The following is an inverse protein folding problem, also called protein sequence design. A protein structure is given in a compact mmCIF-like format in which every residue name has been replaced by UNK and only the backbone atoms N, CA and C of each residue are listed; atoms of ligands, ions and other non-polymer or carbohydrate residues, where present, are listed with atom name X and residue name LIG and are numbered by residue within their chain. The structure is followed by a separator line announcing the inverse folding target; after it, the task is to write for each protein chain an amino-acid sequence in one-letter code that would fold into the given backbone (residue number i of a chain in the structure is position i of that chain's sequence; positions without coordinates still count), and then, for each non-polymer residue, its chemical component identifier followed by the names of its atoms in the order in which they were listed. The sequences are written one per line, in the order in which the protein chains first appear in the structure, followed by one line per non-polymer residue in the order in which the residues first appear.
data_IF_033001631559
#
_entry.id   IF_033001631559
#
_cell.length_a   1.000
_cell.length_b   1.000
_cell.length_c   1.000
_cell.angle_alpha   90.00
_cell.angle_beta   90.00
_cell.angle_gamma   90.00
#
_symmetry.space_group_name_H-M   'P 1'
#
loop_
_entity.id
_entity.type
_entity.pdbx_description
1 polymer ?
#
# COMPACT_ATOMS: atom_id res chain seq x y z
N UNK A 1 -11.93 -37.62 -85.64
CA UNK A 1 -12.29 -38.02 -84.25
C UNK A 1 -11.69 -36.74 -83.65
N UNK A 2 -12.26 -35.52 -82.71
CA UNK A 2 -11.89 -34.38 -81.71
C UNK A 2 -11.73 -34.36 -80.37
N UNK A 3 -10.51 -34.08 -79.81
CA UNK A 3 -10.25 -34.67 -78.54
C UNK A 3 -10.21 -33.10 -77.86
N UNK A 4 -10.78 -32.51 -77.04
CA UNK A 4 -11.30 -31.22 -76.73
C UNK A 4 -10.40 -31.15 -75.02
N UNK A 5 -9.34 -30.37 -75.21
CA UNK A 5 -8.38 -29.67 -74.24
C UNK A 5 -9.78 -29.39 -73.22
N UNK A 6 -9.80 -30.14 -71.86
CA UNK A 6 -9.95 -28.70 -70.87
C UNK A 6 -9.01 -28.67 -70.30
N UNK A 7 -8.84 -27.08 -70.29
CA UNK A 7 -7.74 -26.08 -69.09
C UNK A 7 -8.69 -26.46 -67.73
N UNK A 8 -8.00 -26.73 -66.93
CA UNK A 8 -8.11 -26.80 -65.33
C UNK A 8 -7.42 -25.46 -64.91
N UNK A 9 -8.02 -23.88 -65.00
CA UNK A 9 -8.10 -22.90 -63.86
C UNK A 9 -7.89 -23.23 -62.73
N UNK A 10 -6.60 -23.49 -62.12
CA UNK A 10 -6.36 -23.64 -60.62
C UNK A 10 -6.16 -21.93 -59.90
N UNK A 11 -7.67 -22.06 -59.11
CA UNK A 11 -7.56 -20.87 -58.27
C UNK A 11 -6.52 -20.76 -56.48
N UNK A 12 -5.28 -20.53 -56.69
CA UNK A 12 -4.58 -20.61 -55.34
C UNK A 12 -4.89 -19.34 -55.04
N UNK A 13 -5.95 -19.42 -53.71
CA UNK A 13 -6.32 -18.40 -52.51
C UNK A 13 -4.76 -18.31 -51.92
N UNK A 14 -4.19 -17.54 -52.12
CA UNK A 14 -2.90 -16.69 -51.38
C UNK A 14 -3.67 -16.79 -49.76
N UNK A 15 -3.86 -17.64 -48.70
CA UNK A 15 -4.08 -17.31 -47.46
C UNK A 15 -2.67 -16.31 -47.17
N UNK A 16 -2.75 -14.73 -47.00
CA UNK A 16 -2.11 -13.83 -46.67
C UNK A 16 -1.99 -14.48 -45.38
N UNK A 17 -1.55 -15.65 -44.28
CA UNK A 17 -1.82 -15.38 -42.95
C UNK A 17 -0.48 -14.21 -42.20
N UNK A 18 -1.63 -13.21 -41.77
CA UNK A 18 -1.06 -12.31 -40.91
C UNK A 18 -0.01 -13.16 -39.52
N UNK A 19 1.43 -12.97 -39.97
CA UNK A 19 2.53 -13.39 -38.89
C UNK A 19 2.53 -12.20 -38.47
N UNK A 20 1.23 -12.32 -37.31
CA UNK A 20 1.71 -11.31 -36.12
C UNK A 20 3.39 -11.44 -35.92
N UNK A 21 4.15 -10.67 -35.97
CA UNK A 21 5.61 -10.60 -35.40
C UNK A 21 5.29 -10.47 -33.95
N UNK A 22 5.86 -12.12 -33.10
CA UNK A 22 5.98 -11.93 -31.51
C UNK A 22 6.66 -10.53 -30.99
N UNK A 23 5.81 -9.73 -30.70
CA UNK A 23 6.51 -8.18 -30.76
C UNK A 23 7.04 -8.61 -28.89
N UNK A 24 8.12 -7.90 -28.63
CA UNK A 24 8.64 -8.25 -27.40
C UNK A 24 7.85 -8.10 -26.26
N UNK A 25 7.89 -9.02 -25.46
CA UNK A 25 7.16 -8.87 -24.41
C UNK A 25 7.55 -8.30 -23.25
N UNK A 26 7.19 -7.94 -22.42
CA UNK A 26 7.95 -7.41 -21.00
C UNK A 26 6.80 -7.79 -20.44
N UNK A 27 8.09 -8.26 -19.21
CA UNK A 27 7.51 -8.86 -18.28
C UNK A 27 7.76 -8.10 -16.74
N UNK A 28 6.75 -7.83 -15.93
CA UNK A 28 6.34 -6.94 -15.25
C UNK A 28 6.29 -8.00 -13.61
N UNK A 29 7.63 -7.96 -12.70
CA UNK A 29 7.05 -8.97 -11.43
C UNK A 29 6.27 -7.72 -10.40
N UNK A 30 5.46 -7.40 -10.33
CA UNK A 30 5.00 -6.82 -9.09
C UNK A 30 4.60 -7.17 -7.78
N UNK A 31 5.68 -7.00 -6.65
CA UNK A 31 5.50 -7.31 -5.46
C UNK A 31 5.11 -6.65 -4.62
N UNK A 32 4.25 -7.43 -3.43
CA UNK A 32 3.53 -6.89 -2.39
C UNK A 32 3.13 -7.57 -1.04
N UNK A 33 3.28 -7.03 0.20
CA UNK A 33 2.84 -7.60 1.27
C UNK A 33 1.61 -7.63 1.70
N UNK A 34 1.09 -7.51 1.22
CA UNK A 34 -0.73 -8.15 1.51
C UNK A 34 -1.07 -9.39 1.04
N UNK A 35 -2.78 -9.61 1.61
CA UNK A 35 -3.05 -10.46 1.14
C UNK A 35 -4.00 -10.14 -0.55
N UNK A 36 -3.87 -10.76 -1.30
CA UNK A 36 -4.43 -10.35 -2.47
C UNK A 36 -6.36 -10.68 -2.42
N UNK A 37 -6.87 -10.36 -0.99
CA UNK A 37 -7.86 -10.19 -0.88
C UNK A 37 -8.18 -8.54 -0.61
N UNK A 38 -6.76 -7.96 -0.22
CA UNK A 38 -7.03 -6.54 0.00
C UNK A 38 -7.45 -5.85 -0.49
N UNK A 39 -7.90 -4.56 -0.48
CA UNK A 39 -7.83 -3.20 -1.71
C UNK A 39 -6.73 -3.57 -2.68
N UNK A 40 -5.54 -3.16 -2.17
CA UNK A 40 -4.45 -3.18 -3.31
C UNK A 40 -3.82 -4.37 -3.71
N UNK A 41 -4.02 -5.95 -3.04
CA UNK A 41 -4.84 -6.83 -4.08
C UNK A 41 -4.92 -7.07 -5.00
N UNK A 42 -6.56 -6.55 -4.52
CA UNK A 42 -7.73 -6.27 -6.26
C UNK A 42 -7.08 -5.38 -7.26
N UNK A 43 -5.97 -4.56 -6.52
CA UNK A 43 -5.80 -3.07 -7.60
C UNK A 43 -4.22 -3.67 -8.45
N UNK A 44 -3.75 -4.68 -7.85
CA UNK A 44 -3.27 -5.26 -8.11
C UNK A 44 -2.97 -6.04 -9.51
N UNK A 45 -3.87 -6.82 -9.00
CA UNK A 45 -4.58 -7.59 -10.40
C UNK A 45 -5.26 -7.05 -11.28
N UNK A 46 -6.23 -5.99 -10.73
CA UNK A 46 -6.39 -4.77 -11.98
C UNK A 46 -5.77 -4.54 -12.63
N UNK A 47 -4.61 -4.05 -11.74
CA UNK A 47 -3.73 -3.35 -12.88
C UNK A 47 -2.89 -4.15 -14.32
N UNK A 48 -2.98 -5.30 -13.63
CA UNK A 48 -1.98 -6.63 -13.95
C UNK A 48 -3.25 -7.17 -15.72
N UNK A 49 -4.05 -7.53 -15.43
CA UNK A 49 -5.32 -7.68 -16.51
C UNK A 49 -5.51 -5.96 -17.54
N UNK A 50 -5.58 -5.26 -17.07
CA UNK A 50 -5.75 -3.84 -17.43
C UNK A 50 -4.60 -3.44 -18.19
N UNK A 51 -3.34 -3.30 -17.85
CA UNK A 51 -2.30 -2.84 -18.78
C UNK A 51 -1.66 -4.48 -19.60
N UNK A 52 -2.08 -5.21 -19.70
CA UNK A 52 -1.90 -6.25 -20.79
C UNK A 52 -3.11 -6.16 -21.74
N UNK A 53 -4.45 -5.42 -21.41
CA UNK A 53 -5.51 -5.51 -22.38
C UNK A 53 -5.17 -4.07 -23.45
N UNK A 54 -4.92 -3.02 -22.65
CA UNK A 54 -4.18 -1.74 -23.22
C UNK A 54 -2.87 -2.21 -24.32
N UNK A 55 -2.24 -3.15 -23.52
CA UNK A 55 -0.76 -3.19 -24.31
C UNK A 55 -1.05 -4.60 -25.55
N UNK A 56 -2.28 -4.55 -25.93
CA UNK A 56 -2.21 -6.28 -26.48
C UNK A 56 -1.97 -7.09 -26.18
N UNK A 57 -1.69 -7.67 -25.00
CA UNK A 57 -0.52 -8.33 -24.48
C UNK A 57 1.15 -8.42 -24.72
N UNK A 58 1.90 -7.68 -24.92
CA UNK A 58 3.28 -7.32 -25.05
C UNK A 58 3.87 -6.56 -23.38
N UNK A 59 2.91 -6.31 -22.75
CA UNK A 59 3.00 -6.03 -20.96
C UNK A 59 2.30 -7.73 -20.23
N UNK A 60 3.32 -8.24 -19.93
CA UNK A 60 2.61 -9.68 -19.22
C UNK A 60 3.40 -8.71 -17.43
N UNK A 61 1.90 -8.98 -16.42
CA UNK A 61 2.56 -8.74 -15.13
C UNK A 61 2.09 -9.89 -14.16
N UNK A 62 3.40 -10.39 -13.58
CA UNK A 62 3.26 -11.28 -12.26
C UNK A 62 3.05 -10.89 -11.06
N UNK A 63 1.69 -10.59 -10.49
CA UNK A 63 1.66 -10.82 -8.97
C UNK A 63 2.13 -11.44 -7.68
N UNK A 64 2.89 -10.78 -7.06
CA UNK A 64 2.98 -11.60 -6.15
C UNK A 64 2.86 -10.91 -4.70
N UNK A 65 1.89 -11.63 -4.18
CA UNK A 65 0.92 -11.29 -3.21
C UNK A 65 1.68 -11.57 -1.62
N UNK A 66 1.36 -11.50 -0.72
CA UNK A 66 1.72 -11.62 0.64
C UNK A 66 2.74 -12.21 0.63
N UNK A 67 3.90 -11.07 0.32
CA UNK A 67 5.19 -11.21 0.59
C UNK A 67 6.01 -12.46 -0.33
N UNK A 68 5.09 -12.72 -1.26
CA UNK A 68 5.56 -14.49 -1.41
C UNK A 68 6.76 -14.46 -2.20
N UNK A 69 7.30 -13.34 -3.12
CA UNK A 69 8.54 -12.95 -3.55
C UNK A 69 9.54 -12.29 -2.37
N UNK A 70 9.13 -11.30 -1.89
CA UNK A 70 10.36 -10.85 -0.75
C UNK A 70 9.38 -9.46 0.07
N UNK A 71 9.93 -10.07 1.08
CA UNK A 71 9.18 -8.13 2.42
C UNK A 71 9.83 -6.88 1.66
N UNK A 72 8.75 -5.67 2.48
CA UNK A 72 9.05 -4.50 1.26
C UNK A 72 10.46 -4.03 1.46
N UNK A 73 11.27 -4.57 2.85
CA UNK A 73 12.32 -4.08 3.80
C UNK A 73 13.70 -4.19 2.15
N UNK A 74 13.07 -5.62 1.54
CA UNK A 74 14.09 -5.88 0.43
C UNK A 74 13.70 -5.75 -0.51
N UNK A 75 12.44 -5.03 -1.33
CA UNK A 75 12.48 -4.65 -2.59
C UNK A 75 12.85 -3.59 -3.24
N UNK A 76 13.41 -2.88 -2.34
CA UNK A 76 14.39 -1.34 -2.98
C UNK A 76 15.57 -1.78 -3.53
N UNK A 77 16.31 -2.86 -3.11
CA UNK A 77 17.39 -3.41 -3.79
C UNK A 77 16.94 -4.25 -5.12
N UNK A 78 16.44 -5.09 -5.08
CA UNK A 78 15.65 -5.62 -6.25
C UNK A 78 15.53 -4.84 -7.32
N UNK A 79 14.27 -3.30 -6.89
CA UNK A 79 14.20 -2.44 -8.09
C UNK A 79 14.78 -2.26 -8.48
N UNK A 80 16.63 -1.74 -7.57
CA UNK A 80 17.75 -1.10 -8.14
C UNK A 80 18.13 -1.86 -9.40
N UNK A 81 18.48 -3.09 -9.01
CA UNK A 81 18.91 -4.23 -9.68
C UNK A 81 18.17 -4.53 -10.94
N UNK A 82 16.86 -4.33 -10.37
CA UNK A 82 15.94 -4.69 -11.83
C UNK A 82 15.84 -6.30 -11.94
N UNK A 83 15.74 -6.52 -11.10
CA UNK A 83 14.88 -8.00 -10.44
C UNK A 83 13.50 -8.44 -10.40
N UNK A 84 13.27 -6.85 -9.60
CA UNK A 84 11.69 -7.05 -9.53
C UNK A 84 11.22 -5.60 -10.54
N UNK A 85 10.36 -5.13 -10.81
CA UNK A 85 10.16 -4.23 -12.06
C UNK A 85 9.06 -3.14 -11.14
N UNK A 86 7.84 -3.76 -10.43
CA UNK A 86 7.52 -2.66 -9.76
C UNK A 86 7.21 -3.45 -8.01
N UNK A 87 6.39 -2.41 -7.17
CA UNK A 87 5.99 -2.92 -6.18
C UNK A 87 5.20 -1.69 -5.40
N UNK A 88 4.97 -2.05 -4.16
CA UNK A 88 3.87 -0.85 -3.59
C UNK A 88 4.37 -1.04 -1.86
N UNK A 89 5.16 -0.39 -2.02
CA UNK A 89 5.95 -0.96 -0.36
C UNK A 89 5.02 0.75 0.57
N UNK A 90 4.67 0.30 1.88
CA UNK A 90 4.27 1.54 2.75
C UNK A 90 4.64 2.29 2.82
N UNK A 91 4.46 3.99 2.95
CA UNK A 91 5.18 5.00 2.98
C UNK A 91 6.59 4.97 4.31
N UNK A 92 6.23 4.08 5.20
CA UNK A 92 7.12 3.73 6.39
C UNK A 92 8.67 3.50 5.48
N UNK A 93 8.21 2.58 4.56
CA UNK A 93 9.35 1.73 4.52
C UNK A 93 10.46 2.74 3.55
N UNK A 94 9.86 4.26 2.45
CA UNK A 94 10.84 5.00 2.36
C UNK A 94 11.83 5.65 3.17
N UNK A 95 10.67 5.75 4.45
CA UNK A 95 11.90 6.21 5.31
C UNK A 95 13.18 6.53 5.24
N UNK A 96 14.02 5.19 5.07
CA UNK A 96 15.97 5.23 5.20
C UNK A 96 16.06 6.01 3.68
N UNK A 97 15.18 5.60 2.91
CA UNK A 97 15.65 6.27 1.40
C UNK A 97 15.26 7.80 1.17
N UNK A 98 14.11 8.31 1.64
CA UNK A 98 13.49 9.70 1.89
C UNK A 98 13.03 9.98 2.71
N UNK A 99 13.73 10.61 3.85
CA UNK A 99 13.06 10.80 5.08
C UNK A 99 12.11 11.15 5.69
N UNK A 100 11.67 12.21 4.31
CA UNK A 100 10.31 13.09 4.24
C UNK A 100 9.09 12.05 4.15
N UNK A 101 9.21 11.10 3.94
CA UNK A 101 8.32 10.32 4.10
C UNK A 101 7.45 9.76 5.22
N UNK A 102 8.34 10.02 6.34
CA UNK A 102 7.94 9.81 8.12
C UNK A 102 6.82 11.54 7.88
N UNK A 103 6.70 12.03 6.61
CA UNK A 103 5.57 13.25 7.10
C UNK A 103 3.84 11.87 7.22
N UNK A 104 4.02 11.20 6.75
CA UNK A 104 2.60 9.84 6.44
C UNK A 104 2.50 9.81 7.87
N UNK A 105 3.38 9.26 8.67
CA UNK A 105 3.86 8.85 10.34
C UNK A 105 2.99 9.65 10.97
N UNK A 106 3.59 11.28 10.89
CA UNK A 106 2.98 11.79 11.83
C UNK A 106 1.68 11.75 12.40
N UNK A 107 1.26 11.63 13.90
CA UNK A 107 -0.16 10.91 14.01
C UNK A 107 -1.28 12.40 13.57
N UNK A 108 -2.46 12.14 13.63
CA UNK A 108 -3.29 13.14 13.45
C UNK A 108 -2.90 14.42 12.20
N UNK A 109 -2.14 13.85 11.02
CA UNK A 109 -2.26 14.95 10.63
C UNK A 109 -3.24 14.97 9.40
N UNK A 110 -3.57 13.73 8.99
CA UNK A 110 -4.73 13.65 7.76
C UNK A 110 -5.84 13.98 8.93
N UNK A 111 -7.26 14.77 8.55
CA UNK A 111 -8.18 15.16 8.69
C UNK A 111 -9.29 14.14 8.46
N UNK A 112 -9.28 13.88 7.11
CA UNK A 112 -10.17 12.66 6.41
C UNK A 112 -9.76 11.92 5.10
N UNK A 113 -10.38 11.66 4.44
CA UNK A 113 -9.77 10.86 2.55
C UNK A 113 -9.85 11.67 2.18
N UNK A 114 -10.72 13.18 2.01
CA UNK A 114 -10.34 13.97 1.01
C UNK A 114 -9.76 15.21 1.45
N UNK A 115 -8.86 15.24 2.21
CA UNK A 115 -7.58 15.92 2.62
C UNK A 115 -6.73 15.19 2.83
N UNK A 116 -6.47 13.62 3.07
CA UNK A 116 -5.10 12.75 2.65
C UNK A 116 -5.25 13.11 0.64
N UNK A 117 -6.36 12.75 0.09
CA UNK A 117 -6.12 12.84 -1.16
C UNK A 117 -5.82 13.78 -2.08
N UNK A 118 -5.76 14.91 -1.35
CA UNK A 118 -5.68 16.19 -1.48
C UNK A 118 -4.26 16.33 -1.86
N UNK A 119 -3.63 16.38 -0.69
CA UNK A 119 -1.80 16.01 -0.33
C UNK A 119 -1.32 15.17 -1.11
N UNK A 120 -1.52 14.33 -1.58
CA UNK A 120 -1.02 13.14 -2.64
C UNK A 120 -1.26 13.31 -3.48
N UNK A 121 -2.25 13.66 -3.97
CA UNK A 121 -2.74 14.14 -5.66
C UNK A 121 -2.01 15.72 -5.82
N UNK A 122 -1.37 16.23 -4.60
CA UNK A 122 -1.39 17.65 -5.07
C UNK A 122 -0.09 17.90 -4.69
N UNK A 123 0.74 19.35 -4.46
CA UNK A 123 2.38 19.85 -4.33
C UNK A 123 2.93 18.91 -3.34
N UNK A 124 2.53 18.70 -2.28
CA UNK A 124 3.02 17.68 -1.45
C UNK A 124 3.55 16.14 -1.93
N UNK A 125 2.37 15.34 -2.43
CA UNK A 125 2.85 14.36 -3.05
C UNK A 125 3.35 14.55 -4.41
N UNK A 126 3.25 15.38 -4.81
CA UNK A 126 4.52 15.76 -6.09
C UNK A 126 5.92 15.58 -5.85
N UNK A 127 6.23 16.64 -4.74
CA UNK A 127 7.24 17.00 -4.03
C UNK A 127 8.06 15.43 -3.57
N UNK A 128 7.10 14.66 -3.06
CA UNK A 128 7.70 13.44 -2.79
C UNK A 128 8.47 12.25 -3.88
N UNK A 129 7.40 12.17 -4.64
CA UNK A 129 7.61 11.60 -5.78
C UNK A 129 9.07 12.05 -6.88
N UNK A 130 9.60 13.25 -6.24
CA UNK A 130 10.37 14.27 -7.02
C UNK A 130 11.81 13.48 -6.47
N UNK A 131 11.32 13.40 -4.69
CA UNK A 131 12.83 12.87 -4.20
C UNK A 131 12.94 11.36 -4.35
N UNK A 132 12.02 10.65 -4.76
CA UNK A 132 11.92 9.17 -5.24
C UNK A 132 12.61 9.20 -6.33
N UNK A 133 12.27 9.84 -7.30
CA UNK A 133 12.98 10.14 -8.66
C UNK A 133 14.84 10.21 -8.20
N UNK A 134 14.98 11.48 -7.65
CA UNK A 134 16.43 11.21 -7.73
C UNK A 134 17.06 10.39 -6.46
N UNK A 135 16.48 9.20 -5.82
CA UNK A 135 16.97 7.63 -5.58
C UNK A 135 16.98 6.69 -6.69
N UNK A 136 16.87 7.12 -8.00
CA UNK A 136 16.67 6.22 -8.95
C UNK A 136 15.52 5.12 -8.96
N UNK A 137 14.53 5.67 -8.56
CA UNK A 137 13.20 4.96 -8.39
C UNK A 137 11.94 5.76 -9.50
N UNK A 138 11.09 5.10 -10.39
CA UNK A 138 9.71 5.90 -10.48
C UNK A 138 8.77 5.71 -9.77
N UNK A 139 8.17 6.81 -9.58
CA UNK A 139 7.05 7.00 -8.65
C UNK A 139 6.24 7.29 -9.09
N UNK A 140 5.07 6.32 -9.57
CA UNK A 140 3.58 6.70 -10.20
C UNK A 140 2.91 7.58 -9.29
N UNK A 141 1.93 6.50 -8.48
CA UNK A 141 0.68 6.70 -7.82
C UNK A 141 0.51 6.21 -6.58
N UNK A 142 -0.03 6.98 -5.51
CA UNK A 142 -0.32 7.04 -4.06
C UNK A 142 -1.61 5.81 -4.23
N UNK A 143 -1.67 4.55 -3.35
CA UNK A 143 -2.64 3.74 -3.20
C UNK A 143 -3.03 4.00 -1.20
N UNK A 144 -4.20 3.50 -1.34
CA UNK A 144 -4.85 3.66 0.37
C UNK A 144 -4.93 2.32 1.04
N UNK A 145 -5.00 2.73 2.60
CA UNK A 145 -5.38 1.27 3.00
C UNK A 145 -5.39 2.09 4.15
N UNK A 146 -5.98 3.07 4.11
CA UNK A 146 -6.98 3.27 5.16
C UNK A 146 -6.33 4.25 7.00
N UNK A 147 -7.14 4.82 7.31
CA UNK A 147 -6.91 5.28 8.91
C UNK A 147 -6.18 4.08 9.70
N UNK A 148 -5.12 3.80 10.33
CA UNK A 148 -5.16 3.27 11.41
C UNK A 148 -5.63 3.17 12.78
N UNK A 149 -5.84 1.96 13.36
CA UNK A 149 -6.23 1.32 14.62
C UNK A 149 -5.60 0.28 15.86
N UNK A 150 -5.59 0.85 16.87
CA UNK A 150 -5.15 0.14 17.81
C UNK A 150 -5.57 -1.05 18.17
N UNK A 151 -4.61 -2.25 18.72
CA UNK A 151 -4.88 -3.53 18.77
C UNK A 151 -4.07 -4.01 19.65
N UNK A 152 -5.17 -4.91 20.92
CA UNK A 152 -4.07 -5.72 21.65
C UNK A 152 -4.73 -6.57 22.25
N UNK A 153 -3.91 -7.57 22.74
CA UNK A 153 -4.05 -9.04 23.19
C UNK A 153 -4.22 -8.84 24.98
N UNK A 154 -3.61 -7.89 25.22
CA UNK A 154 -3.09 -7.51 27.07
C UNK A 154 -4.56 -6.57 27.56
N UNK A 155 -4.66 -5.23 26.73
CA UNK A 155 -5.86 -4.67 27.65
C UNK A 155 -6.15 -3.93 26.77
N UNK A 156 -7.42 -2.85 26.54
CA UNK A 156 -8.39 -2.48 25.89
C UNK A 156 -7.27 -0.83 25.68
N UNK A 157 -6.89 -0.32 24.38
CA UNK A 157 -6.15 1.13 24.34
C UNK A 157 -7.06 1.81 24.32
N UNK A 158 -7.67 2.97 25.10
CA UNK A 158 -8.74 3.57 24.95
C UNK A 158 -8.21 4.94 25.58
N UNK A 159 -7.52 5.30 26.32
CA UNK A 159 -6.68 6.32 26.91
C UNK A 159 -5.42 6.25 27.13
N UNK A 160 -4.49 7.13 26.32
CA UNK A 160 -3.26 7.23 26.38
C UNK A 160 -2.29 6.28 27.23
N UNK A 161 -2.71 6.57 28.27
CA UNK A 161 -1.94 5.72 29.71
C UNK A 161 -2.05 4.15 29.45
N UNK A 162 -3.17 4.10 28.51
CA UNK A 162 -3.50 2.06 28.36
C UNK A 162 -2.37 1.77 27.94
N UNK A 163 -2.00 2.61 27.12
CA UNK A 163 -0.68 2.05 25.78
C UNK A 163 1.09 1.93 26.74
N UNK A 164 0.59 2.26 28.09
CA UNK A 164 1.99 2.35 29.01
C UNK A 164 2.61 0.55 29.06
N UNK A 165 3.61 0.42 28.94
CA UNK A 165 4.40 -0.78 29.05
C UNK A 165 4.00 -2.04 28.14
N UNK A 166 2.54 -1.52 27.40
CA UNK A 166 2.57 -2.78 26.22
C UNK A 166 3.62 -2.66 24.83
N UNK A 167 3.99 -4.21 24.34
CA UNK A 167 5.12 -3.75 23.29
C UNK A 167 4.08 -3.77 21.94
N UNK A 168 4.37 -2.97 20.87
CA UNK A 168 3.71 -2.64 19.97
C UNK A 168 4.31 -2.64 18.82
N UNK A 169 4.10 -3.50 18.17
CA UNK A 169 4.37 -3.41 16.52
C UNK A 169 4.39 -2.53 16.16
N UNK A 170 5.37 -2.32 15.00
CA UNK A 170 5.71 -0.68 14.35
C UNK A 170 6.46 -1.10 13.12
N UNK A 171 5.73 -0.26 11.96
CA UNK A 171 6.76 -0.29 10.95
C UNK A 171 8.21 0.14 11.03
N UNK A 172 8.86 0.59 10.48
CA UNK A 172 10.18 1.11 10.13
C UNK A 172 9.96 2.39 9.73
N UNK A 173 9.91 3.05 11.00
CA UNK A 173 9.97 4.71 11.39
C UNK A 173 10.41 5.56 12.34
N UNK A 174 10.60 6.39 12.49
CA UNK A 174 11.26 7.15 13.67
C UNK A 174 9.71 8.18 14.54
N UNK A 175 8.92 8.59 13.27
CA UNK A 175 8.16 8.96 14.10
C UNK A 175 7.00 7.71 14.70
N UNK A 176 6.65 6.86 14.23
CA UNK A 176 6.53 5.69 14.89
C UNK A 176 6.84 5.40 16.24
N UNK A 177 8.18 5.54 16.39
CA UNK A 177 9.01 5.12 17.87
C UNK A 177 8.59 6.11 18.67
N UNK A 178 8.77 6.90 17.90
CA UNK A 178 8.49 7.86 19.30
C UNK A 178 7.34 8.63 19.65
N UNK A 179 6.12 8.23 18.31
CA UNK A 179 4.66 8.45 19.09
C UNK A 179 4.39 7.02 20.29
N UNK A 180 4.87 6.34 20.00
CA UNK A 180 4.47 4.80 20.61
C UNK A 180 5.33 5.04 22.18
N UNK A 181 6.52 5.54 22.29
CA UNK A 181 7.47 6.16 23.38
C UNK A 181 6.50 6.94 24.36
N UNK A 182 6.05 8.39 23.48
CA UNK A 182 5.49 9.40 24.49
C UNK A 182 4.40 8.70 25.12
N UNK A 183 3.73 8.19 24.41
CA UNK A 183 2.46 7.64 25.80
C UNK A 183 2.92 6.41 26.53
N UNK A 184 4.64 5.87 26.51
CA UNK A 184 4.96 4.98 27.68
C UNK A 184 4.32 3.20 26.52
N UNK A 185 4.89 3.19 26.32
CA UNK A 185 4.88 2.14 25.01
C UNK A 185 5.77 1.83 24.72
N UNK A 186 6.79 0.42 24.29
CA UNK A 186 7.71 -0.03 23.92
C UNK A 186 7.76 -0.28 22.33
N UNK A 187 7.85 0.16 21.17
CA UNK A 187 8.36 -0.39 20.10
C UNK A 187 9.02 -1.32 19.48
N UNK A 188 8.30 -1.85 18.79
CA UNK A 188 9.32 -3.24 17.81
C UNK A 188 8.95 -3.19 16.29
N UNK A 189 9.92 -2.60 16.42
CA UNK A 189 10.23 -2.64 14.81
C UNK A 189 10.09 -4.31 14.14
N UNK A 190 9.14 -4.78 13.23
CA UNK A 190 8.94 -5.88 12.48
C UNK A 190 8.47 -5.79 11.22
N UNK A 191 9.09 -6.97 9.87
CA UNK A 191 8.19 -7.23 9.10
C UNK A 191 6.92 -7.00 8.84
N UNK A 192 6.06 -6.96 7.87
CA UNK A 192 4.72 -7.67 7.70
C UNK A 192 4.18 -8.60 8.26
N UNK A 193 5.08 -9.96 7.32
CA UNK A 193 5.48 -10.99 7.32
C UNK A 193 4.93 -11.87 8.68
N UNK A 194 5.81 -11.21 9.67
CA UNK A 194 6.27 -11.72 11.18
C UNK A 194 5.26 -11.34 11.77
N UNK A 195 4.19 -10.56 11.80
CA UNK A 195 3.17 -9.82 13.12
C UNK A 195 2.34 -10.91 12.93
N UNK A 196 1.76 -11.62 12.38
CA UNK A 196 0.68 -12.47 13.04
C UNK A 196 1.38 -13.58 14.07
N UNK A 197 2.62 -13.99 13.57
CA UNK A 197 3.26 -15.30 14.40
C UNK A 197 3.65 -14.56 15.65
N UNK A 198 3.69 -13.10 15.30
CA UNK A 198 4.82 -12.72 16.49
C UNK A 198 3.11 -12.08 18.06
N UNK A 199 1.90 -11.60 16.92
CA UNK A 199 1.20 -11.53 18.18
C UNK A 199 0.82 -12.56 18.90
N UNK A 200 0.58 -13.81 17.85
CA UNK A 200 0.10 -15.34 18.65
C UNK A 200 1.06 -15.46 20.01
N UNK A 201 2.22 -15.52 19.99
CA UNK A 201 3.51 -16.20 20.49
C UNK A 201 3.58 -15.17 21.76
N UNK A 202 3.07 -13.93 21.67
CA UNK A 202 3.06 -12.43 22.46
C UNK A 202 4.36 -11.65 22.24
N UNK A 203 4.94 -12.08 21.71
CA UNK A 203 6.72 -11.43 21.30
C UNK A 203 5.94 -9.88 21.30
N UNK A 204 5.12 -9.49 20.60
CA UNK A 204 4.59 -8.00 20.42
C UNK A 204 3.02 -8.54 21.25
N UNK A 205 2.43 -7.40 21.71
CA UNK A 205 1.30 -7.23 22.54
C UNK A 205 -0.13 -6.72 21.96
N UNK A 206 0.76 -5.68 21.46
CA UNK A 206 0.22 -4.63 20.67
C UNK A 206 0.06 -4.22 18.96
N UNK A 207 -0.64 -3.85 18.04
CA UNK A 207 0.08 -3.35 16.65
C UNK A 207 -1.23 -2.33 16.56
N UNK A 208 -1.01 -1.45 14.94
CA UNK A 208 -1.62 -0.22 14.70
C UNK A 208 -1.78 -0.81 13.05
N UNK A 209 -2.91 -0.84 12.21
CA UNK A 209 -3.16 -1.45 11.21
C UNK A 209 -4.49 -0.34 11.42
N UNK A 210 -4.98 -0.49 9.80
CA UNK A 210 -5.96 -0.31 9.16
C UNK A 210 -6.79 -1.50 8.94
N UNK A 211 -8.51 -1.28 9.12
CA UNK A 211 -9.25 -2.66 9.16
C UNK A 211 -8.76 -3.42 7.96
N UNK A 212 -8.62 -2.71 6.71
CA UNK A 212 -8.38 -4.22 5.67
C UNK A 212 -6.97 -5.30 5.98
N UNK A 213 -6.39 -4.94 6.76
CA UNK A 213 -4.92 -5.37 6.66
C UNK A 213 -5.25 -6.16 8.42
N UNK A 214 -6.05 -5.87 8.97
CA UNK A 214 -6.34 -6.49 10.48
C UNK A 214 -6.93 -7.57 10.02
N UNK A 215 -7.91 -6.84 9.70
CA UNK A 215 -8.81 -8.26 8.65
C UNK A 215 -7.83 -9.43 8.23
N UNK A 216 -7.76 -8.82 6.85
CA UNK A 216 -7.28 -10.27 5.93
C UNK A 216 -5.94 -10.86 6.71
N UNK A 217 -5.14 -9.98 6.96
CA UNK A 217 -3.93 -11.05 7.55
C UNK A 217 -4.26 -11.40 9.12
N UNK A 218 -6.40 -11.64 9.06
CA UNK A 218 -6.78 -11.99 10.82
C UNK A 218 -6.32 -11.74 12.28
N UNK A 219 -5.35 -10.40 12.30
CA UNK A 219 -5.04 -10.34 13.70
C UNK A 219 -6.26 -10.43 14.44
N UNK A 220 -7.04 -10.40 14.62
CA UNK A 220 -8.50 -10.19 15.29
C UNK A 220 -7.94 -11.65 16.05
N UNK A 221 -7.81 -13.33 15.29
CA UNK A 221 -7.65 -13.77 16.35
C UNK A 221 -6.90 -14.04 17.33
N UNK A 222 -5.70 -13.67 17.16
CA UNK A 222 -4.93 -13.17 17.81
C UNK A 222 -5.00 -11.60 19.25
N UNK A 223 -6.11 -11.24 18.84
CA UNK A 223 -5.68 -9.29 19.41
C UNK A 223 -7.41 -9.59 20.47
N UNK A 224 -7.14 -9.45 21.80
CA UNK A 224 -8.60 -9.37 22.14
C UNK A 224 -9.62 -8.04 22.27
N UNK A 225 -8.68 -6.39 21.90
CA UNK A 225 -9.09 -5.54 21.15
C UNK A 225 -8.94 -5.21 20.36
N UNK A 226 -9.95 -4.26 19.59
CA UNK A 226 -9.74 -3.11 18.48
C UNK A 226 -10.65 -2.18 19.03
N UNK A 227 -9.36 -0.96 18.84
CA UNK A 227 -10.10 0.74 19.26
C UNK A 227 -9.50 1.05 18.15
N UNK A 228 -10.94 1.97 17.28
CA UNK A 228 -11.19 2.23 16.57
C UNK A 228 -10.42 3.78 16.50
N UNK A 229 -9.71 4.14 16.58
CA UNK A 229 -8.91 5.55 16.92
C UNK A 229 -8.71 6.31 15.71
N UNK A 230 -8.50 6.35 14.48
CA UNK A 230 -7.94 6.68 13.45
C UNK A 230 -6.43 7.77 13.66
N UNK A 231 -5.42 7.41 14.39
CA UNK A 231 -4.57 8.39 15.27
C UNK A 231 -3.46 8.35 13.96
N UNK A 232 -3.40 7.79 13.00
CA UNK A 232 -2.02 7.35 11.77
C UNK A 232 -3.06 7.09 10.89
N UNK A 233 -2.09 7.25 9.26
CA UNK A 233 -2.50 7.00 8.48
C UNK A 233 -1.77 5.55 7.68
N UNK A 234 -2.09 4.73 7.11
CA UNK A 234 -1.21 3.70 5.89
C UNK A 234 -1.09 4.16 4.58
N UNK A 235 -0.66 4.04 3.74
CA UNK A 235 -0.07 4.17 2.17
C UNK A 235 0.86 3.52 1.80
N UNK A 236 0.30 3.41 0.53
CA UNK A 236 1.49 2.87 -0.26
C UNK A 236 1.87 3.73 -1.47
N UNK A 237 2.84 3.96 -2.20
CA UNK A 237 3.78 4.35 -3.35
C UNK A 237 4.14 3.32 -4.24
N UNK A 238 3.62 3.52 -5.26
CA UNK A 238 3.74 2.52 -6.32
C UNK A 238 4.70 2.97 -7.17
N UNK A 239 5.57 1.88 -7.05
CA UNK A 239 7.31 2.71 -7.68
C UNK A 239 7.43 1.67 -9.02
N UNK A 240 8.63 1.92 -9.73
CA UNK A 240 8.98 0.84 -10.64
C UNK A 240 10.78 0.93 -10.29
N UNK A 241 10.95 0.13 -10.88
CA UNK A 241 12.53 0.26 -11.61
C UNK A 241 13.07 1.06 -12.41
N UNK A 242 13.59 1.55 -12.23
CA UNK A 242 14.06 3.33 -13.26
C UNK A 242 14.87 2.25 -14.36
N UNK A 243 15.66 1.43 -14.20
CA UNK A 243 16.45 0.47 -15.41
C UNK A 243 15.34 0.03 -16.18
N UNK A 244 14.21 -0.58 -15.57
CA UNK A 244 13.60 -1.46 -16.28
C UNK A 244 12.37 -0.45 -17.13
N UNK A 245 11.84 1.08 -16.32
CA UNK A 245 11.23 1.65 -16.81
C UNK A 245 12.13 2.52 -18.18
N UNK A 246 13.38 2.76 -18.09
CA UNK A 246 14.15 3.24 -18.95
C UNK A 246 13.67 2.58 -20.45
N UNK A 247 14.02 0.98 -20.01
CA UNK A 247 13.80 0.25 -21.26
C UNK A 247 12.62 -0.20 -22.12
N UNK A 248 11.34 0.56 -21.46
CA UNK A 248 10.26 0.81 -22.21
C UNK A 248 9.94 1.54 -23.20
N UNK A 249 9.46 1.45 -24.55
CA UNK A 249 8.52 1.92 -25.17
C UNK A 249 8.15 3.12 -24.86
N UNK A 250 7.52 4.64 -25.01
CA UNK A 250 6.96 5.27 -24.94
C UNK A 250 5.70 4.76 -24.70
N UNK A 251 4.96 4.54 -25.87
CA UNK A 251 3.57 3.56 -26.24
C UNK A 251 2.98 2.89 -24.94
N UNK A 252 4.53 1.78 -24.60
CA UNK A 252 4.08 1.03 -23.20
C UNK A 252 4.50 2.18 -21.85
N UNK A 253 4.75 3.03 -21.76
CA UNK A 253 4.70 3.72 -20.68
C UNK A 253 3.60 4.23 -20.82
N UNK A 254 2.66 4.84 -21.69
CA UNK A 254 1.59 5.57 -21.82
C UNK A 254 0.65 4.24 -21.07
N UNK A 255 0.69 2.67 -21.57
CA UNK A 255 -0.49 2.24 -21.21
C UNK A 255 -0.16 1.99 -19.99
N UNK A 256 1.23 1.60 -19.23
CA UNK A 256 1.61 1.35 -17.52
C UNK A 256 0.70 2.77 -16.53
N UNK A 257 1.03 3.71 -17.25
CA UNK A 257 0.47 4.94 -16.76
C UNK A 257 -1.19 4.92 -16.96
N UNK A 258 -1.43 4.58 -18.04
CA UNK A 258 -3.47 4.93 -17.79
C UNK A 258 -3.82 3.68 -17.04
N UNK A 259 -3.40 2.86 -17.10
CA UNK A 259 -3.91 1.14 -16.38
C UNK A 259 -3.42 1.66 -14.88
N UNK A 260 -2.71 2.15 -14.75
CA UNK A 260 -2.22 2.66 -12.84
C UNK A 260 -3.44 3.22 -12.70
N UNK A 261 -3.66 4.46 -13.79
CA UNK A 261 -4.30 5.64 -13.10
C UNK A 261 -5.79 5.11 -12.93
N UNK A 262 -6.11 4.09 -13.79
CA UNK A 262 -7.30 3.32 -13.38
C UNK A 262 -7.62 2.53 -12.17
N UNK A 263 -6.58 1.82 -12.48
CA UNK A 263 -6.20 1.13 -10.96
C UNK A 263 -6.22 1.46 -9.46
N UNK A 264 -5.63 3.33 -9.69
CA UNK A 264 -5.75 3.98 -8.62
C UNK A 264 -7.19 4.55 -8.36
N UNK A 265 -7.51 4.76 -8.99
CA UNK A 265 -9.22 5.08 -8.85
C UNK A 265 -10.24 3.62 -8.35
N UNK A 266 -9.81 2.49 -9.06
CA UNK A 266 -10.54 1.15 -8.23
C UNK A 266 -9.90 1.09 -7.30
N UNK A 267 -8.99 1.24 -6.37
CA UNK A 267 -8.10 0.71 -5.32
C UNK A 267 -8.95 1.57 -4.23
N UNK A 268 -8.73 3.02 -4.41
CA UNK A 268 -9.39 4.27 -3.53
C UNK A 268 -10.90 3.71 -3.14
N UNK A 269 -11.78 3.46 -3.88
CA UNK A 269 -13.24 3.18 -3.93
C UNK A 269 -13.96 1.56 -3.50
N UNK A 270 -12.45 0.53 -3.69
CA UNK A 270 -12.22 -0.44 -3.22
C UNK A 270 -11.99 -0.39 -1.36
N UNK A 271 -11.00 0.57 -1.33
CA UNK A 271 -10.54 0.52 0.42
C UNK A 271 -11.83 1.32 0.84
N UNK A 272 -12.29 2.49 0.05
CA UNK A 272 -13.94 3.27 0.79
C UNK A 272 -15.04 1.79 1.55
N UNK A 273 -15.18 1.16 0.53
CA UNK A 273 -16.51 -0.17 0.05
C UNK A 273 -15.93 -1.09 1.39
N UNK A 274 -14.68 -1.44 1.28
CA UNK A 274 -14.31 -2.74 2.31
C UNK A 274 -14.34 -2.23 3.61
N UNK A 275 -14.12 -0.86 4.08
CA UNK A 275 -13.81 -0.56 5.45
C UNK A 275 -15.02 -0.59 6.38
N UNK A 276 -16.78 -0.46 5.07
CA UNK A 276 -17.76 -0.77 6.25
C UNK A 276 -18.17 -2.08 6.60
N UNK A 277 -17.88 -2.65 5.50
CA UNK A 277 -17.77 -4.07 5.29
C UNK A 277 -17.33 -4.98 6.53
N UNK A 278 -15.91 -4.98 6.40
CA UNK A 278 -14.92 -5.49 7.57
C UNK A 278 -15.35 -5.06 8.72
N UNK A 279 -15.14 -3.65 9.28
CA UNK A 279 -15.74 -3.55 10.20
C UNK A 279 -17.48 -4.05 10.83
N UNK A 280 -18.25 -4.33 9.75
CA UNK A 280 -19.16 -5.47 9.97
C UNK A 280 -19.31 -6.90 10.34
N UNK A 281 -18.27 -7.33 9.84
CA UNK A 281 -18.01 -8.60 9.84
C UNK A 281 -17.19 -8.98 11.05
N UNK A 282 -16.09 -7.68 11.34
CA UNK A 282 -15.47 -7.73 12.76
C UNK A 282 -16.75 -8.05 13.80
N UNK A 283 -17.36 -6.97 14.10
CA UNK A 283 -18.38 -7.04 15.02
C UNK A 283 -19.43 -8.01 14.72
N UNK A 284 -19.55 -8.85 14.04
CA UNK A 284 -20.16 -9.94 13.84
C UNK A 284 -19.48 -11.57 14.35
N UNK A 285 -17.96 -11.38 14.31
CA UNK A 285 -16.90 -12.25 15.07
C UNK A 285 -16.66 -12.00 16.50
N UNK A 286 -16.98 -10.30 16.60
CA UNK A 286 -16.95 -10.32 18.21
C UNK A 286 -18.29 -10.51 18.87
N UNK A 287 -19.26 -10.55 18.21
CA UNK A 287 -20.68 -11.05 19.02
C UNK A 287 -20.57 -12.30 18.65
N UNK A 288 -20.26 -13.13 18.20
CA UNK A 288 -20.25 -14.53 18.02
C UNK A 288 -19.24 -15.36 18.85
N UNK A 289 -17.83 -14.68 18.53
CA UNK A 289 -17.13 -15.77 19.50
C UNK A 289 -16.64 -15.19 21.15
N UNK A 290 -17.29 -13.92 21.61
CA UNK A 290 -16.37 -13.05 22.48
C UNK A 290 -15.40 -13.40 23.03
N UNK A 291 -14.34 -13.00 22.25
CA UNK A 291 -12.42 -13.13 21.81
C UNK A 291 -12.39 -11.89 21.29
N UNK A 292 -13.04 -10.74 20.66
CA UNK A 292 -12.83 -9.41 20.45
C UNK A 292 -13.35 -8.38 20.54
N UNK A 293 -12.85 -7.57 21.42
CA UNK A 293 -13.83 -6.07 21.85
C UNK A 293 -13.67 -4.85 20.90
N UNK A 294 -14.53 -4.36 20.89
CA UNK A 294 -14.57 -3.18 19.66
C UNK A 294 -14.74 -2.06 19.88
N UNK A 295 -13.81 -1.05 20.31
CA UNK A 295 -13.77 0.19 21.49
C UNK A 295 -14.23 1.38 20.05
N UNK A 296 -14.97 2.04 19.94
CA UNK A 296 -14.63 3.11 19.37
C UNK A 296 -14.65 4.42 20.28
N UNK A 297 -13.56 5.18 20.18
CA UNK A 297 -13.27 6.15 20.70
C UNK A 297 -13.84 7.63 20.42
N UNK A 298 -15.13 8.48 21.63
CA UNK A 298 -15.30 9.70 21.03
C UNK A 298 -14.62 10.73 21.03
N UNK A 299 -14.89 12.05 20.32
CA UNK A 299 -14.05 12.73 20.22
C UNK A 299 -13.34 13.73 21.11
N UNK A 300 -13.55 13.68 22.38
CA UNK A 300 -12.94 13.90 24.14
C UNK A 300 -11.89 13.06 23.81
N UNK A 301 -12.06 11.57 23.55
CA UNK A 301 -10.58 10.25 23.77
C UNK A 301 -9.94 10.55 22.71
N UNK A 302 -10.29 11.12 21.32
CA UNK A 302 -9.37 11.16 20.29
C UNK A 302 -8.35 12.74 20.78
N UNK A 303 -8.84 13.77 21.19
CA UNK A 303 -8.50 14.73 21.20
C UNK A 303 -7.19 14.72 22.16
N UNK A 304 -7.62 13.76 23.55
CA UNK A 304 -6.97 13.22 24.16
C UNK A 304 -5.19 12.59 24.05
N UNK A 305 -5.65 11.57 22.86
CA UNK A 305 -4.48 11.24 21.98
C UNK A 305 -3.64 11.75 21.07
N UNK A 306 -4.23 12.99 20.43
CA UNK A 306 -3.85 13.63 19.41
C UNK A 306 -2.81 14.73 20.69
N UNK A 307 -3.05 15.72 22.02
CA UNK A 307 -2.75 15.86 22.71
C UNK A 307 -1.39 15.79 23.27
N UNK A 308 -1.26 13.93 23.74
CA UNK A 308 -0.23 13.51 24.16
C UNK A 308 0.57 12.79 23.00
N UNK A 309 0.39 12.59 21.59
CA UNK A 309 1.33 12.40 20.77
C UNK A 309 1.55 13.59 19.76
N UNK A 310 0.98 14.77 19.38
CA UNK A 310 1.22 15.87 18.60
C UNK A 310 2.57 16.58 19.10
N UNK A 311 2.75 16.68 20.43
CA UNK A 311 3.97 17.11 20.59
C UNK A 311 5.59 16.63 20.22
N UNK A 312 5.48 15.14 19.23
CA UNK A 312 6.27 14.78 18.91
C UNK A 312 6.90 15.75 17.67
N UNK A 313 6.26 16.39 16.97
CA UNK A 313 5.82 17.34 15.70
C UNK A 313 7.10 17.54 15.67
N UNK A 314 7.82 18.87 16.96
CA UNK A 314 9.55 19.54 16.40
C UNK A 314 10.24 18.94 16.39
N UNK A 315 10.50 17.50 17.00
CA UNK A 315 11.52 16.71 16.67
C UNK A 315 11.82 16.21 14.92
N UNK A 316 10.93 16.42 14.60
CA UNK A 316 10.68 15.99 12.74
C UNK A 316 11.21 17.22 11.82
N UNK A 317 10.66 18.20 12.44
CA UNK A 317 10.69 19.42 11.72
C UNK A 317 12.09 19.74 10.38
N UNK A 318 12.90 19.39 11.08
CA UNK A 318 14.59 19.46 10.43
C UNK A 318 14.43 18.16 8.97
N UNK A 319 14.11 16.66 9.91
CA UNK A 319 13.87 15.75 8.78
C UNK A 319 13.27 15.48 8.19
N UNK A 320 11.43 15.96 8.01
CA UNK A 320 10.77 16.23 7.00
C UNK A 320 10.91 17.26 6.42
N UNK A 321 11.30 18.32 6.94
CA UNK A 321 10.97 19.91 6.60
C UNK A 321 9.67 20.89 6.95
N UNK A 322 9.63 21.41 7.97
CA UNK A 322 8.53 22.14 8.47
C UNK A 322 7.73 22.55 7.16
N UNK A 323 8.20 23.35 6.46
CA UNK A 323 7.51 23.78 5.31
C UNK A 323 6.53 22.45 4.80
N UNK A 324 6.82 21.02 5.02
CA UNK A 324 6.21 20.47 3.93
C UNK A 324 5.23 19.84 4.99
N UNK A 325 5.67 19.89 6.43
CA UNK A 325 4.13 19.33 7.07
C UNK A 325 3.10 20.99 7.17
N UNK A 326 3.85 21.88 7.63
CA UNK A 326 2.43 22.92 7.38
C UNK A 326 2.08 23.17 6.06
N UNK A 327 2.38 22.67 4.88
CA UNK A 327 1.87 22.52 3.77
C UNK A 327 0.72 21.86 3.71
N UNK A 328 1.09 20.46 4.38
CA UNK A 328 0.40 19.38 4.21
C UNK A 328 -0.96 19.21 5.63
N UNK A 329 -0.80 20.22 6.33
CA UNK A 329 -1.87 20.56 7.49
C UNK A 329 -2.64 21.57 7.00
N UNK A 330 -2.31 22.50 6.08
CA UNK A 330 -2.81 23.83 5.49
C UNK A 330 -3.81 23.22 4.19
N UNK A 331 -3.65 21.95 3.36
CA UNK A 331 -4.09 21.56 1.67
C UNK A 331 -5.59 21.43 2.34
N UNK A 332 -6.47 21.66 1.89
CA UNK A 332 -8.01 22.26 1.14
C UNK A 332 -8.68 21.39 0.66
#
# INVERSE_FOLDING_TARGET
MKIKLLSALLLSCALAGSAFAAGKTYTIKFAHVVAASTPKGKAADFFAKRVGELSGGAIKVEVYPAASLMDDDRVFGALKLGNVQMAAPSFSKFTPIVPQFQLFDLPFIFRDNAHLYAVEDGEVGQALKDLIAKKGFIALDFWDAGFKHFSSSKKPIVEPEDAKGQKFRIQSSKVLEEQIKVVGGNPQVLPFSEVYPALQQGVVDATENPLSNFYNSKFYEAQSSLTLSSHGYLGYLVVFSEKFWKGLPDDMKAHVKQALSEATTYEREETAKEEEHILSELKKFASESKKLEIIELNADQKGKWAEAMKPIYPNFYKTIGQDLIEKTINTK
#
